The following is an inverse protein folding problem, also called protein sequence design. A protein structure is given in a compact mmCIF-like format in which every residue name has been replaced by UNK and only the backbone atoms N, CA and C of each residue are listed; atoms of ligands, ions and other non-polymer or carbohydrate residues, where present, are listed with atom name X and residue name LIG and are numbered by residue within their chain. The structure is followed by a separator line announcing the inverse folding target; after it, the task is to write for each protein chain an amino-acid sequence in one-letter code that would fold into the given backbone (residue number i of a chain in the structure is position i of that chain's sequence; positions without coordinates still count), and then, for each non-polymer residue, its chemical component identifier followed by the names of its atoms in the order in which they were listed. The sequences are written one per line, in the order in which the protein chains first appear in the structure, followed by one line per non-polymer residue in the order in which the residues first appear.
data_IF_410668021385
#
_entry.id   IF_410668021385
#
_cell.length_a   1.000
_cell.length_b   1.000
_cell.length_c   1.000
_cell.angle_alpha   90.00
_cell.angle_beta   90.00
_cell.angle_gamma   90.00
#
_symmetry.space_group_name_H-M   'P 1'
#
loop_
_entity.id
_entity.type
_entity.pdbx_description
1 polymer ?
#
# COMPACT_ATOMS: atom_id res chain seq x y z
N UNK A 1 -16.34 -33.35 33.33
CA UNK A 1 -15.57 -33.49 32.04
C UNK A 1 -15.62 -33.59 30.40
N UNK A 2 -16.02 -32.00 30.24
CA UNK A 2 -17.01 -30.99 29.16
C UNK A 2 -15.47 -30.62 28.24
N UNK A 3 -14.88 -31.24 27.38
CA UNK A 3 -14.20 -30.82 26.44
C UNK A 3 -14.80 -29.79 25.43
N UNK A 4 -14.25 -28.57 25.40
CA UNK A 4 -14.83 -27.73 24.65
C UNK A 4 -13.47 -27.79 23.21
N UNK A 5 -14.22 -27.97 22.47
CA UNK A 5 -13.30 -27.91 20.93
C UNK A 5 -13.47 -26.94 21.17
N UNK A 6 -12.42 -26.26 20.35
CA UNK A 6 -11.59 -25.33 19.38
C UNK A 6 -11.78 -24.92 18.36
N UNK A 7 -12.94 -24.90 17.74
CA UNK A 7 -13.04 -25.23 16.17
C UNK A 7 -12.15 -24.25 15.54
N UNK A 8 -11.32 -25.09 14.58
CA UNK A 8 -10.40 -24.97 13.74
C UNK A 8 -11.21 -23.78 13.08
N UNK A 9 -10.60 -22.35 12.65
CA UNK A 9 -10.56 -21.39 11.79
C UNK A 9 -10.60 -22.68 10.25
N UNK A 10 -11.17 -22.64 9.27
CA UNK A 10 -11.01 -23.11 8.25
C UNK A 10 -10.40 -22.02 7.57
N UNK A 11 -9.14 -22.13 7.07
CA UNK A 11 -8.14 -21.14 5.95
C UNK A 11 -9.10 -21.35 4.38
N UNK A 12 -9.92 -20.90 4.15
CA UNK A 12 -11.11 -20.48 3.37
C UNK A 12 -9.83 -20.71 1.96
N UNK A 13 -9.31 -21.87 0.94
CA UNK A 13 -8.65 -21.65 -0.68
C UNK A 13 -8.87 -20.59 -1.25
N UNK A 14 -9.60 -19.27 -0.57
CA UNK A 14 -9.71 -18.18 -1.80
C UNK A 14 -8.29 -17.69 -1.30
N UNK A 15 -7.46 -17.24 -2.44
CA UNK A 15 -6.35 -16.68 -2.64
C UNK A 15 -7.28 -15.20 -2.44
N UNK A 16 -8.11 -14.69 -2.19
CA UNK A 16 -8.85 -13.31 -2.20
C UNK A 16 -9.15 -12.92 -0.92
N UNK A 17 -9.28 -11.85 -0.32
CA UNK A 17 -10.31 -11.16 0.66
C UNK A 17 -11.25 -11.06 0.44
N UNK A 18 -12.52 -10.82 1.56
CA UNK A 18 -14.02 -10.86 1.19
C UNK A 18 -14.58 -10.03 0.45
N UNK A 19 -15.13 -10.29 -0.28
CA UNK A 19 -15.84 -9.17 -1.03
C UNK A 19 -17.42 -8.99 -0.30
N UNK A 20 -17.55 -7.73 -0.04
CA UNK A 20 -18.36 -7.24 1.40
C UNK A 20 -19.22 -6.28 0.88
N UNK A 21 -20.05 -5.58 1.05
CA UNK A 21 -20.87 -4.35 0.58
C UNK A 21 -20.36 -3.08 0.52
N UNK A 22 -19.48 -3.03 1.25
CA UNK A 22 -18.37 -1.75 1.91
C UNK A 22 -17.29 -1.49 0.80
N UNK A 23 -17.37 -2.76 0.26
CA UNK A 23 -16.06 -2.69 -0.44
C UNK A 23 -16.04 -3.60 -1.71
N UNK A 24 -17.15 -3.75 -2.28
CA UNK A 24 -17.88 -4.03 -3.34
C UNK A 24 -17.67 -2.76 -4.61
N UNK A 25 -16.57 -2.85 -5.53
CA UNK A 25 -16.70 -2.27 -6.72
C UNK A 25 -17.92 -1.98 -7.70
N UNK A 26 -18.77 -1.01 -7.43
CA UNK A 26 -20.10 -1.23 -8.50
C UNK A 26 -20.57 0.12 -8.75
N UNK A 27 -20.37 0.19 -10.18
CA UNK A 27 -20.53 1.39 -11.04
C UNK A 27 -20.57 0.65 -12.65
N UNK A 28 -22.05 1.33 -13.27
CA UNK A 28 -21.37 1.31 -14.45
C UNK A 28 -21.26 2.42 -15.08
N UNK A 29 -20.75 2.88 -15.80
CA UNK A 29 -19.87 1.97 -16.93
C UNK A 29 -18.62 1.21 -16.47
N UNK A 30 -18.54 0.88 -14.80
CA UNK A 30 -16.68 0.50 -14.53
C UNK A 30 -16.52 -1.26 -15.13
N UNK A 31 -15.60 -1.27 -16.13
CA UNK A 31 -15.75 -2.87 -16.68
C UNK A 31 -15.59 -3.82 -15.63
N UNK A 32 -15.90 -4.11 -14.87
CA UNK A 32 -16.10 -5.26 -13.66
C UNK A 32 -14.58 -5.62 -13.61
N UNK A 33 -13.91 -6.32 -14.78
CA UNK A 33 -12.77 -6.70 -14.93
C UNK A 33 -11.53 -6.01 -14.17
N UNK A 34 -12.14 -4.37 -13.90
CA UNK A 34 -10.45 -3.34 -13.22
C UNK A 34 -11.17 -3.94 -11.66
N UNK A 35 -11.83 -4.87 -11.10
CA UNK A 35 -11.82 -4.77 -9.58
C UNK A 35 -11.34 -6.14 -9.62
N UNK A 36 -10.10 -6.15 -8.44
CA UNK A 36 -9.49 -7.18 -7.70
C UNK A 36 -9.36 -7.43 -6.39
N UNK A 37 -9.66 -8.33 -5.72
CA UNK A 37 -9.66 -8.62 -4.43
C UNK A 37 -8.65 -9.51 -3.98
N UNK A 38 -7.93 -10.14 -5.13
CA UNK A 38 -6.61 -10.92 -4.16
C UNK A 38 -5.45 -10.88 -3.70
N UNK A 39 -4.93 -11.39 -2.78
CA UNK A 39 -3.86 -10.57 -2.14
C UNK A 39 -2.61 -10.13 -2.59
N UNK A 40 -2.23 -10.88 -3.90
CA UNK A 40 -0.93 -10.39 -4.17
C UNK A 40 -0.81 -8.81 -5.02
N UNK A 41 -2.38 -8.43 -5.86
CA UNK A 41 -2.73 -6.98 -6.28
C UNK A 41 -2.67 -6.27 -5.18
N UNK A 42 -3.61 -6.65 -4.01
CA UNK A 42 -3.28 -5.73 -2.93
C UNK A 42 -2.01 -5.26 -2.57
N UNK A 43 -2.00 -6.48 -2.27
CA UNK A 43 0.05 -6.23 -1.66
C UNK A 43 0.99 -5.61 -2.32
N UNK A 44 1.12 -5.86 -3.89
CA UNK A 44 1.65 -4.99 -4.88
C UNK A 44 1.02 -3.43 -4.83
N UNK A 45 -0.09 -3.04 -4.65
CA UNK A 45 -0.16 -1.78 -4.61
C UNK A 45 -0.04 -1.23 -3.37
N UNK A 46 -0.14 -1.40 -2.06
CA UNK A 46 0.35 -1.26 -0.99
C UNK A 46 1.77 -1.12 -0.70
N UNK A 47 2.60 -2.08 -1.08
CA UNK A 47 4.17 -1.95 -0.90
C UNK A 47 4.44 -1.03 -2.11
N UNK A 48 3.98 -0.88 -3.10
CA UNK A 48 4.69 0.95 -4.27
C UNK A 48 4.34 1.99 -3.97
N UNK A 49 3.54 1.97 -2.69
CA UNK A 49 3.46 3.21 -2.64
C UNK A 49 3.62 3.78 -1.06
N UNK A 50 4.51 4.75 -1.09
CA UNK A 50 5.16 5.87 -0.08
C UNK A 50 4.27 6.37 1.15
N UNK A 51 3.18 6.58 0.79
CA UNK A 51 2.31 7.21 1.51
C UNK A 51 0.65 6.81 1.17
N UNK A 52 0.04 7.02 2.39
CA UNK A 52 -1.22 6.23 2.12
C UNK A 52 -1.92 6.89 3.10
N UNK A 53 -3.48 7.01 2.66
CA UNK A 53 -4.86 8.16 3.89
C UNK A 53 -5.47 7.08 4.42
N UNK A 54 -5.04 7.46 5.57
CA UNK A 54 -5.55 6.65 6.96
C UNK A 54 -6.70 7.51 6.88
N UNK A 55 -7.78 7.12 7.40
CA UNK A 55 -9.27 7.21 7.23
C UNK A 55 -10.10 6.48 8.65
N UNK A 56 -10.73 7.93 9.46
CA UNK A 56 -11.44 7.06 10.63
C UNK A 56 -12.58 7.91 10.92
N UNK A 57 -13.45 8.07 12.17
CA UNK A 57 -14.65 8.68 12.43
C UNK A 57 -13.81 9.17 13.81
N UNK A 58 -14.15 10.14 13.75
CA UNK A 58 -13.45 11.37 15.33
C UNK A 58 -15.02 11.49 15.72
N UNK A 59 -15.08 12.69 16.86
CA UNK A 59 -15.77 13.45 17.29
C UNK A 59 -15.28 14.90 17.14
N UNK A 60 -16.46 15.32 16.56
CA UNK A 60 -15.67 17.17 16.74
C UNK A 60 -16.57 17.91 17.38
N UNK A 61 -16.37 18.94 17.54
CA UNK A 61 -16.29 20.26 18.52
C UNK A 61 -18.00 20.28 19.06
N UNK A 62 -18.96 19.75 18.28
CA UNK A 62 -20.40 19.73 18.40
C UNK A 62 -20.75 18.54 19.17
N UNK A 63 -19.49 17.13 19.56
CA UNK A 63 -20.47 16.08 19.73
C UNK A 63 -20.47 14.94 18.61
N UNK A 64 -20.35 15.51 17.28
CA UNK A 64 -21.18 14.48 16.40
C UNK A 64 -20.10 13.80 15.64
N UNK A 65 -20.23 12.29 14.91
CA UNK A 65 -19.66 11.56 14.04
C UNK A 65 -18.76 12.33 12.81
N UNK A 66 -17.46 12.72 12.65
CA UNK A 66 -16.69 13.25 11.48
C UNK A 66 -15.86 12.48 10.73
N UNK A 67 -15.24 13.23 9.64
CA UNK A 67 -14.46 11.74 9.11
C UNK A 67 -13.14 12.41 9.25
N UNK A 68 -12.27 12.11 9.92
CA UNK A 68 -10.76 12.37 9.69
C UNK A 68 -10.40 11.22 9.12
N UNK A 69 -9.34 12.28 8.14
CA UNK A 69 -8.02 11.43 6.99
C UNK A 69 -6.95 12.24 7.44
N UNK A 70 -6.00 11.64 6.87
CA UNK A 70 -4.10 12.06 7.52
C UNK A 70 -3.31 10.92 6.63
N UNK A 71 -2.33 11.88 5.99
CA UNK A 71 -1.30 10.66 5.23
C UNK A 71 -0.63 9.88 6.53
N UNK A 72 0.13 8.56 5.75
CA UNK A 72 1.08 7.59 6.74
C UNK A 72 1.53 6.64 5.82
N UNK A 73 3.03 6.37 6.23
CA UNK A 73 3.56 5.02 5.52
C UNK A 73 2.34 4.28 6.39
N UNK A 74 1.74 3.28 5.42
CA UNK A 74 1.54 2.03 5.57
C UNK A 74 2.19 0.73 4.91
N UNK A 75 2.57 -0.12 5.98
CA UNK A 75 3.02 -1.64 5.21
C UNK A 75 2.16 -2.89 5.83
N UNK A 76 2.10 -3.90 4.67
CA UNK A 76 2.07 -5.24 4.96
C UNK A 76 3.00 -5.95 6.00
N UNK A 77 2.35 -6.83 6.93
CA UNK A 77 2.96 -7.60 7.86
C UNK A 77 2.59 -8.74 8.04
N UNK A 78 2.68 -9.68 8.67
CA UNK A 78 2.30 -11.24 8.96
C UNK A 78 3.25 -11.18 10.28
N UNK A 79 3.03 -11.07 11.76
CA UNK A 79 4.07 -11.01 12.62
C UNK A 79 3.91 -12.77 12.97
N UNK A 80 4.79 -12.92 13.56
CA UNK A 80 4.71 -14.48 13.92
C UNK A 80 5.71 -14.30 15.23
N UNK A 81 5.49 -14.86 16.13
CA UNK A 81 6.43 -14.59 17.28
C UNK A 81 7.45 -16.16 17.25
N UNK A 82 6.68 -16.77 16.71
CA UNK A 82 7.44 -18.27 16.55
C UNK A 82 8.78 -18.30 15.61
N UNK A 83 8.78 -17.22 14.89
CA UNK A 83 9.50 -17.05 13.56
C UNK A 83 10.00 -15.60 13.42
N UNK A 84 10.59 -14.85 14.31
CA UNK A 84 11.49 -13.24 13.82
C UNK A 84 11.94 -13.19 12.66
N UNK A 85 11.72 -11.82 12.25
CA UNK A 85 12.83 -11.77 10.81
C UNK A 85 14.07 -11.66 11.53
N UNK A 86 14.82 -12.10 10.45
CA UNK A 86 16.63 -12.17 10.53
C UNK A 86 17.23 -10.64 10.51
N UNK A 87 17.51 -9.97 11.52
CA UNK A 87 18.06 -8.37 11.86
C UNK A 87 18.72 -7.96 10.73
N UNK A 88 19.53 -9.30 9.80
CA UNK A 88 20.59 -8.55 8.74
C UNK A 88 19.81 -8.35 7.45
N UNK A 89 18.44 -8.88 7.35
CA UNK A 89 17.52 -9.15 6.50
C UNK A 89 17.51 -10.36 5.25
N UNK A 90 18.50 -11.43 5.87
CA UNK A 90 18.82 -12.63 4.99
C UNK A 90 19.64 -12.72 3.86
N UNK A 91 19.71 -13.34 2.88
CA UNK A 91 20.13 -13.53 1.62
C UNK A 91 19.02 -12.36 0.46
N UNK A 92 19.35 -12.21 -0.46
CA UNK A 92 18.36 -11.52 -1.55
C UNK A 92 17.49 -12.31 -1.78
N UNK A 93 17.31 -13.38 -1.86
CA UNK A 93 16.64 -14.53 -2.38
C UNK A 93 15.47 -14.77 -1.24
N UNK A 94 16.22 -14.83 0.37
CA UNK A 94 15.24 -14.86 1.12
C UNK A 94 14.38 -13.60 1.18
N UNK A 95 14.80 -12.36 1.26
CA UNK A 95 14.21 -11.24 1.47
C UNK A 95 13.24 -10.89 -0.03
N UNK A 96 13.75 -11.21 -1.27
CA UNK A 96 12.50 -11.37 -1.92
C UNK A 96 11.06 -12.47 -1.75
N UNK A 97 11.71 -13.56 -1.22
CA UNK A 97 10.42 -14.61 -1.00
C UNK A 97 9.72 -14.44 0.09
N UNK A 98 10.47 -13.68 0.99
CA UNK A 98 9.24 -12.86 2.39
C UNK A 98 8.19 -11.80 1.96
N UNK A 99 9.12 -11.25 0.78
CA UNK A 99 7.87 -10.01 0.32
C UNK A 99 7.17 -10.48 -0.55
N UNK A 100 7.39 -11.65 -1.24
CA UNK A 100 6.00 -12.59 -2.50
C UNK A 100 5.37 -12.98 -1.43
N UNK A 101 5.72 -13.41 -0.42
CA UNK A 101 4.55 -14.69 0.24
C UNK A 101 3.45 -13.70 1.24
N UNK A 102 3.24 -12.29 1.18
CA UNK A 102 2.45 -11.49 0.99
C UNK A 102 1.58 -11.30 -0.01
N UNK A 103 1.64 -11.98 -0.90
CA UNK A 103 0.53 -11.68 -1.94
C UNK A 103 -0.19 -13.50 -2.03
N UNK A 104 0.87 -14.34 -1.19
CA UNK A 104 -0.13 -15.83 -1.49
C UNK A 104 -1.00 -15.80 -0.14
N UNK A 105 -1.68 -15.10 0.85
CA UNK A 105 -2.38 -15.15 1.96
C UNK A 105 -2.74 -14.01 2.60
N UNK A 106 -3.24 -13.91 3.45
CA UNK A 106 -3.66 -12.61 4.55
C UNK A 106 -2.23 -11.90 4.87
N UNK A 107 -2.52 -10.50 5.08
CA UNK A 107 -1.75 -9.98 5.65
C UNK A 107 -2.41 -8.65 6.98
N UNK A 108 -1.33 -8.47 7.78
CA UNK A 108 -2.03 -7.19 8.67
C UNK A 108 -1.28 -5.77 8.28
N UNK A 109 -2.00 -4.69 8.72
CA UNK A 109 -1.20 -3.50 7.98
C UNK A 109 -0.49 -2.52 8.84
N UNK A 110 1.08 -2.30 9.05
CA UNK A 110 1.50 -1.71 9.99
C UNK A 110 1.85 0.10 9.76
N UNK A 111 1.11 0.99 10.61
CA UNK A 111 1.34 2.29 10.54
C UNK A 111 2.47 2.68 11.55
N UNK A 112 3.14 3.92 11.61
CA UNK A 112 3.92 4.48 12.23
C UNK A 112 4.03 5.85 11.79
N UNK A 113 4.45 7.42 12.89
CA UNK A 113 4.29 8.59 13.25
C UNK A 113 3.45 9.19 14.07
N UNK A 114 3.41 10.53 13.87
CA UNK A 114 2.23 11.56 15.11
C UNK A 114 1.17 11.35 15.11
N UNK A 115 0.63 10.51 14.14
CA UNK A 115 -0.68 10.11 13.82
C UNK A 115 -1.21 8.51 14.61
N UNK A 116 -0.07 7.94 14.70
CA UNK A 116 -0.31 6.50 15.18
C UNK A 116 -0.56 6.68 17.17
N UNK A 117 -0.06 8.05 17.50
CA UNK A 117 -0.21 8.24 18.79
C UNK A 117 -1.45 8.89 18.91
N UNK A 118 -2.27 9.61 17.96
CA UNK A 118 -3.58 9.67 17.95
C UNK A 118 -4.58 8.33 18.03
N UNK A 119 -4.20 7.96 17.40
CA UNK A 119 -5.25 6.49 16.67
C UNK A 119 -5.24 5.78 17.81
N UNK A 120 -3.63 5.67 18.62
CA UNK A 120 -2.93 4.93 19.95
C UNK A 120 -3.82 5.46 21.18
N UNK A 121 -3.93 6.79 21.69
CA UNK A 121 -5.04 7.40 22.57
C UNK A 121 -6.39 6.54 22.25
N UNK A 122 -6.94 7.00 20.88
CA UNK A 122 -8.12 6.58 20.89
C UNK A 122 -8.86 5.07 21.08
N UNK A 123 -7.45 4.16 20.83
CA UNK A 123 -8.00 2.44 21.10
C UNK A 123 -7.67 2.33 22.28
N UNK A 124 -6.88 3.02 23.25
CA UNK A 124 -7.14 3.33 24.59
C UNK A 124 -8.37 3.52 25.33
N UNK A 125 -8.78 4.47 24.46
CA UNK A 125 -10.42 4.88 25.29
C UNK A 125 -11.74 4.14 24.50
N UNK A 126 -11.32 3.80 23.82
CA UNK A 126 -12.63 3.00 22.90
C UNK A 126 -12.64 1.49 22.38
N UNK A 127 -11.38 0.83 22.54
CA UNK A 127 -11.23 -0.43 21.68
C UNK A 127 -10.69 -0.26 20.97
N UNK A 128 -10.65 -1.26 20.07
CA UNK A 128 -10.16 -1.14 18.40
C UNK A 128 -11.13 -0.33 17.73
N UNK A 129 -10.44 0.69 16.62
CA UNK A 129 -10.99 2.11 16.08
C UNK A 129 -10.70 0.81 14.57
N UNK A 130 -12.19 0.82 13.60
CA UNK A 130 -12.32 0.47 12.37
C UNK A 130 -11.66 1.76 11.40
N UNK A 131 -10.95 1.63 10.82
CA UNK A 131 -10.12 2.65 9.82
C UNK A 131 -10.14 1.87 8.45
N UNK A 132 -9.88 2.63 7.25
CA UNK A 132 -10.07 2.70 6.45
C UNK A 132 -8.77 3.15 5.76
N UNK A 133 -7.91 2.67 4.84
CA UNK A 133 -6.61 2.51 4.41
C UNK A 133 -6.46 2.55 2.81
N UNK A 134 -6.50 4.17 2.26
CA UNK A 134 -6.89 4.32 0.99
C UNK A 134 -5.47 4.18 0.43
N UNK A 135 -4.52 3.47 -0.60
CA UNK A 135 -3.15 3.22 -1.42
C UNK A 135 -3.71 3.83 -2.65
N UNK A 136 -3.05 4.47 -3.26
CA UNK A 136 -3.18 5.16 -4.22
C UNK A 136 -1.80 5.15 -5.07
N UNK A 137 -1.44 4.50 -6.09
CA UNK A 137 0.07 5.12 -6.30
C UNK A 137 0.28 6.71 -6.45
N UNK A 138 1.18 7.13 -5.84
CA UNK A 138 1.08 8.51 -5.52
C UNK A 138 0.98 9.67 -7.43
N UNK A 139 1.86 9.33 -8.37
CA UNK A 139 1.52 9.19 -9.64
C UNK A 139 0.59 8.65 -10.44
N UNK A 140 -0.92 8.39 -11.04
CA UNK A 140 -1.30 8.17 -12.15
C UNK A 140 -0.46 7.35 -13.14
N UNK A 141 -0.59 5.99 -13.43
CA UNK A 141 0.27 5.50 -14.53
C UNK A 141 0.39 6.30 -15.49
N UNK A 142 -0.55 7.12 -16.07
CA UNK A 142 -0.84 7.85 -17.71
C UNK A 142 -1.90 8.42 -17.69
N UNK A 143 -1.92 9.62 -18.37
CA UNK A 143 -3.40 10.02 -19.32
C UNK A 143 -3.80 9.29 -20.74
N UNK A 144 -5.03 9.19 -20.49
CA UNK A 144 -5.38 8.71 -21.54
C UNK A 144 -6.23 9.76 -22.28
N UNK A 145 -6.30 10.43 -23.30
CA UNK A 145 -6.85 11.31 -23.81
C UNK A 145 -7.76 11.03 -25.76
N UNK A 146 -9.04 11.28 -25.49
CA UNK A 146 -10.09 11.20 -26.51
C UNK A 146 -10.33 12.49 -27.13
N UNK A 147 -10.79 12.20 -28.01
CA UNK A 147 -11.40 13.23 -29.44
C UNK A 147 -12.73 13.99 -28.25
N UNK A 148 -13.21 12.70 -27.72
CA UNK A 148 -15.10 13.12 -27.27
C UNK A 148 -14.72 13.93 -25.47
N UNK A 149 -14.95 15.18 -24.89
CA UNK A 149 -14.44 15.10 -23.40
C UNK A 149 -14.62 13.58 -22.59
N UNK A 150 -15.95 13.40 -22.79
CA UNK A 150 -16.62 12.19 -22.12
C UNK A 150 -15.61 10.67 -22.06
N UNK A 151 -14.40 10.85 -22.70
CA UNK A 151 -13.64 9.79 -23.34
C UNK A 151 -12.35 9.54 -22.61
N UNK A 152 -12.29 11.00 -21.73
CA UNK A 152 -10.55 10.96 -20.86
C UNK A 152 -10.37 10.19 -19.87
N UNK A 153 -9.47 9.62 -19.85
CA UNK A 153 -9.32 8.78 -18.63
C UNK A 153 -7.64 9.01 -18.07
N UNK A 154 -7.70 7.70 -16.60
CA UNK A 154 -6.31 7.81 -16.08
C UNK A 154 -6.38 6.57 -15.89
N UNK A 155 -4.68 5.99 -16.65
CA UNK A 155 -4.19 4.79 -16.43
C UNK A 155 -3.76 4.96 -15.05
N UNK A 156 -4.07 3.85 -13.55
CA UNK A 156 -3.69 3.93 -11.93
C UNK A 156 -4.09 2.95 -11.95
N UNK A 157 -3.42 2.62 -10.39
CA UNK A 157 -3.44 1.34 -8.96
C UNK A 157 -4.23 1.79 -8.25
N UNK A 158 -5.00 1.26 -7.39
CA UNK A 158 -5.29 2.14 -6.52
C UNK A 158 -5.92 0.80 -5.47
N UNK A 159 -5.75 0.78 -4.00
CA UNK A 159 -6.23 -0.21 -3.39
C UNK A 159 -6.79 0.72 -2.10
N UNK A 160 -7.91 -0.26 -1.45
CA UNK A 160 -8.98 0.27 -0.61
C UNK A 160 -8.81 -1.13 0.80
N UNK A 161 -8.47 -0.48 2.11
CA UNK A 161 -8.04 -1.79 2.95
C UNK A 161 -9.12 -0.78 3.95
N UNK A 162 -10.40 -1.91 4.58
CA UNK A 162 -10.86 -1.84 5.35
C UNK A 162 -10.51 -3.39 7.01
N UNK A 163 -10.03 -2.00 8.00
CA UNK A 163 -9.61 -2.48 9.01
C UNK A 163 -9.79 -2.35 10.71
N UNK A 164 -9.82 -3.26 11.57
CA UNK A 164 -9.52 -2.57 12.62
C UNK A 164 -7.92 -2.75 13.24
N UNK A 165 -8.06 -1.10 13.67
CA UNK A 165 -6.25 -0.52 14.35
C UNK A 165 -6.50 -0.79 15.65
N UNK A 166 -5.25 -1.16 16.21
CA UNK A 166 -5.04 -1.73 17.78
C UNK A 166 -3.73 -1.30 17.96
N UNK A 167 -3.11 -1.00 19.05
CA UNK A 167 -1.55 -0.57 19.42
C UNK A 167 -0.64 -1.81 18.96
N UNK A 168 0.10 -1.48 18.86
CA UNK A 168 1.26 -2.76 19.12
C UNK A 168 1.78 -2.47 20.62
N UNK A 169 1.88 -3.43 21.23
CA UNK A 169 2.03 -3.69 22.68
C UNK A 169 3.20 -4.42 22.80
N UNK A 170 3.51 -5.64 22.14
CA UNK A 170 5.07 -6.14 22.44
C UNK A 170 6.28 -5.37 21.73
N UNK A 171 7.22 -5.30 22.21
CA UNK A 171 8.90 -4.89 22.20
C UNK A 171 9.20 -5.65 21.05
N UNK A 172 8.96 -6.51 20.69
CA UNK A 172 9.26 -7.95 19.43
C UNK A 172 8.77 -7.54 18.53
N UNK A 173 7.17 -7.36 18.58
CA UNK A 173 6.32 -6.86 17.55
C UNK A 173 6.54 -5.37 17.10
N UNK A 174 6.73 -4.81 18.16
CA UNK A 174 7.58 -3.18 17.61
C UNK A 174 8.58 -2.76 16.74
N UNK A 175 9.25 -4.09 17.22
CA UNK A 175 11.08 -4.12 16.30
C UNK A 175 10.39 -4.59 15.04
N UNK A 176 10.02 -5.81 14.82
CA UNK A 176 9.22 -6.47 13.55
C UNK A 176 8.82 -5.23 12.83
N UNK A 177 7.72 -4.74 13.53
CA UNK A 177 7.15 -3.08 12.35
C UNK A 177 8.05 -2.52 12.02
N UNK A 178 8.41 -1.75 12.58
CA UNK A 178 9.84 -0.91 12.76
C UNK A 178 11.07 -1.47 11.32
N UNK A 179 10.89 -2.79 11.60
CA UNK A 179 11.74 -3.43 10.51
C UNK A 179 11.18 -2.81 8.89
N UNK A 180 9.73 -3.36 8.89
CA UNK A 180 9.55 -3.88 8.29
C UNK A 180 9.04 -1.84 7.29
N UNK A 181 8.69 -0.92 8.03
CA UNK A 181 8.70 0.60 7.73
C UNK A 181 9.74 0.56 7.49
N UNK A 182 11.13 0.59 8.13
CA UNK A 182 11.94 0.75 7.58
C UNK A 182 12.79 0.45 6.11
N UNK A 183 12.48 -0.61 5.57
CA UNK A 183 12.51 -1.62 4.58
C UNK A 183 11.73 -1.10 3.32
N UNK A 184 10.31 -0.43 4.24
CA UNK A 184 9.38 0.04 2.87
C UNK A 184 9.98 1.23 2.20
N UNK A 185 10.21 1.99 3.02
CA UNK A 185 10.70 3.22 2.87
C UNK A 185 12.18 3.07 1.85
N UNK A 186 13.09 2.06 1.71
CA UNK A 186 14.12 1.27 1.11
C UNK A 186 14.79 0.14 1.19
N UNK A 187 14.20 -0.39 0.13
CA UNK A 187 14.70 -1.67 0.51
C UNK A 187 16.17 -2.24 1.29
N UNK A 188 15.95 -2.90 2.26
CA UNK A 188 17.29 -3.69 2.78
C UNK A 188 17.88 -2.21 3.62
N UNK A 189 17.19 -1.22 4.03
CA UNK A 189 17.70 -0.27 5.17
C UNK A 189 17.73 -0.05 6.33
N UNK A 190 17.06 -1.15 6.73
CA UNK A 190 17.33 -1.52 7.98
C UNK A 190 18.57 -2.52 8.21
N UNK A 191 19.46 -3.45 7.39
CA UNK A 191 20.54 -3.93 7.92
C UNK A 191 21.81 -2.75 7.21
N UNK A 192 21.66 -2.06 6.61
CA UNK A 192 22.65 -1.44 5.91
C UNK A 192 22.72 0.08 6.77
N UNK A 193 21.85 0.52 8.06
CA UNK A 193 22.33 1.47 8.98
C UNK A 193 22.32 0.95 10.58
N UNK A 194 22.84 1.56 11.55
CA UNK A 194 23.39 1.82 12.49
C UNK A 194 22.36 0.80 13.50
N UNK A 195 22.70 -0.15 14.01
CA UNK A 195 20.95 -0.69 15.03
C UNK A 195 20.42 0.25 15.44
N UNK A 196 19.07 0.33 16.14
CA UNK A 196 18.12 0.99 16.50
C UNK A 196 18.46 0.78 18.05
N UNK A 197 19.04 2.47 18.26
CA UNK A 197 19.27 2.03 20.20
C UNK A 197 17.93 2.18 20.85
N UNK A 198 18.50 1.12 21.76
CA UNK A 198 17.03 0.72 22.90
C UNK A 198 15.63 2.01 23.65
N UNK A 199 16.41 2.91 23.68
CA UNK A 199 15.86 4.09 24.01
C UNK A 199 14.82 4.43 22.98
N UNK A 200 15.13 4.84 21.46
CA UNK A 200 14.31 4.94 20.28
C UNK A 200 13.49 3.75 20.44
N UNK A 201 13.15 2.88 20.33
CA UNK A 201 11.92 2.11 20.42
C UNK A 201 10.90 2.39 21.25
N UNK A 202 11.61 3.02 22.35
CA UNK A 202 10.69 3.30 23.81
C UNK A 202 9.35 4.39 23.34
N UNK A 203 9.73 4.76 22.26
CA UNK A 203 9.26 6.54 22.29
C UNK A 203 8.48 6.66 20.91
N UNK A 204 8.71 5.60 20.06
CA UNK A 204 7.33 4.39 18.81
C UNK A 204 6.59 4.40 19.05
N UNK A 205 5.69 4.98 18.68
CA UNK A 205 3.91 4.14 18.42
C UNK A 205 3.89 3.58 17.17
N UNK A 206 3.70 2.66 16.98
CA UNK A 206 3.08 1.73 15.95
C UNK A 206 1.39 1.00 16.13
N UNK A 207 0.70 1.26 15.60
CA UNK A 207 -0.43 0.94 15.03
C UNK A 207 -0.58 -0.27 14.12
N UNK A 208 -0.99 -1.40 14.88
CA UNK A 208 -1.41 -2.34 13.34
C UNK A 208 -3.00 -2.34 13.01
N UNK A 209 -3.25 -2.63 11.97
CA UNK A 209 -4.19 -2.76 11.52
C UNK A 209 -4.70 -4.09 10.83
N UNK A 210 -6.01 -4.81 11.71
CA UNK A 210 -6.01 -6.20 11.31
C UNK A 210 -7.24 -5.93 10.12
N UNK A 211 -6.96 -5.98 8.86
CA UNK A 211 -7.06 -6.73 7.62
C UNK A 211 -8.88 -7.27 7.88
N UNK A 212 -9.59 -6.44 7.47
CA UNK A 212 -11.18 -7.16 7.25
C UNK A 212 -11.45 -7.29 5.69
N UNK A 213 -11.40 -6.83 4.89
CA UNK A 213 -11.51 -6.78 3.76
C UNK A 213 -10.98 -5.82 3.21
N UNK A 214 -10.51 -6.01 1.67
CA UNK A 214 -9.79 -4.71 0.61
C UNK A 214 -9.96 -5.43 -0.76
N UNK A 215 -10.01 -3.95 -1.79
CA UNK A 215 -10.50 -4.31 -2.92
C UNK A 215 -9.65 -3.53 -3.56
N UNK A 216 -9.26 -3.50 -4.98
CA UNK A 216 -8.41 -2.62 -5.81
C UNK A 216 -9.31 -2.16 -7.09
N UNK A 217 -8.78 -1.33 -7.48
CA UNK A 217 -9.21 -0.53 -8.78
C UNK A 217 -7.82 -0.49 -9.57
N UNK A 218 -7.70 -1.60 -11.26
CA UNK A 218 -6.65 -1.49 -11.56
C UNK A 218 -7.02 -1.07 -12.96
N UNK A 219 -6.73 0.33 -13.75
CA UNK A 219 -6.91 0.51 -15.33
C UNK A 219 -5.31 1.13 -15.80
N UNK A 220 -5.39 -0.27 -16.73
CA UNK A 220 -4.44 -0.53 -17.66
C UNK A 220 -4.23 -0.46 -19.10
N UNK A 221 -4.99 0.77 -19.65
CA UNK A 221 -5.38 0.22 -21.17
C UNK A 221 -5.81 1.91 -21.95
N UNK A 222 -4.95 1.51 -23.03
CA UNK A 222 -5.60 2.64 -23.85
C UNK A 222 -6.82 2.72 -24.42
N UNK A 223 -7.24 3.35 -25.56
CA UNK A 223 -8.48 4.05 -25.98
C UNK A 223 -8.50 2.00 -27.04
N UNK A 224 -9.42 1.48 -26.38
CA UNK A 224 -9.83 0.18 -27.58
C UNK A 224 -11.31 0.95 -28.00
N UNK A 225 -11.56 0.64 -28.81
CA UNK A 225 -12.06 1.52 -30.15
C UNK A 225 -13.66 1.58 -29.26
N UNK A 226 -14.70 2.47 -29.59
CA UNK A 226 -15.54 3.39 -29.07
C UNK A 226 -16.89 2.16 -29.01
N UNK A 227 -17.40 2.48 -27.94
CA UNK A 227 -19.22 2.62 -27.72
C UNK A 227 -19.74 3.70 -27.13
N UNK A 228 -20.40 4.05 -27.76
CA UNK A 228 -21.36 4.63 -27.40
C UNK A 228 -21.62 6.35 -26.74
N UNK A 229 -21.16 7.33 -27.47
CA UNK A 229 -22.08 8.69 -27.75
C UNK A 229 -21.50 9.03 -28.77
N UNK A 230 -22.00 9.09 -30.13
CA UNK A 230 -22.53 10.47 -30.93
C UNK A 230 -21.39 11.59 -31.46
N UNK A 231 -20.20 11.61 -30.92
CA UNK A 231 -19.71 13.06 -31.04
C UNK A 231 -18.90 12.93 -33.11
N UNK A 232 -18.46 11.44 -33.43
CA UNK A 232 -18.27 11.49 -34.31
C UNK A 232 -16.42 11.44 -34.48
N UNK A 233 -15.67 11.53 -35.85
CA UNK A 233 -14.31 11.48 -35.85
C UNK A 233 -13.84 12.97 -35.62
N UNK A 234 -12.31 13.37 -34.88
CA UNK A 234 -12.19 14.32 -35.54
C UNK A 234 -10.58 14.17 -35.58
N UNK A 235 -10.47 14.74 -36.85
CA UNK A 235 -8.87 14.11 -37.57
C UNK A 235 -7.71 14.96 -36.97
N UNK A 236 -8.39 16.33 -36.68
CA UNK A 236 -7.19 17.05 -36.05
C UNK A 236 -7.13 17.46 -34.61
N UNK A 237 -7.58 16.40 -33.92
CA UNK A 237 -7.47 15.87 -32.82
C UNK A 237 -6.60 14.54 -32.62
N UNK A 238 -5.62 14.56 -31.50
CA UNK A 238 -4.83 13.65 -31.15
C UNK A 238 -5.41 12.40 -29.75
N UNK A 239 -5.14 10.88 -30.25
CA UNK A 239 -5.55 10.31 -28.69
C UNK A 239 -4.69 9.25 -28.99
N UNK A 240 -4.60 9.12 -27.57
CA UNK A 240 -3.76 8.04 -26.90
C UNK A 240 -3.41 8.05 -25.63
N UNK A 241 -2.87 7.36 -25.08
CA UNK A 241 -1.84 7.66 -24.01
C UNK A 241 -0.68 7.97 -23.52
N UNK A 242 -0.34 8.95 -22.60
CA UNK A 242 0.66 9.48 -22.05
C UNK A 242 1.14 9.10 -21.03
N UNK A 243 2.06 7.67 -20.84
CA UNK A 243 2.73 6.99 -19.75
C UNK A 243 2.96 8.14 -18.77
N UNK A 244 2.64 7.65 -17.35
CA UNK A 244 3.25 8.89 -16.29
C UNK A 244 3.67 7.88 -15.17
N UNK A 245 5.26 7.78 -14.23
CA UNK A 245 5.67 7.57 -13.71
C UNK A 245 6.56 8.32 -12.97
N UNK A 246 6.89 7.53 -11.43
CA UNK A 246 7.34 8.49 -10.50
C UNK A 246 9.06 8.08 -10.76
N UNK A 247 9.95 9.09 -11.29
CA UNK A 247 11.49 8.95 -10.55
C UNK A 247 12.19 9.51 -9.66
N UNK A 248 12.82 8.25 -9.07
CA UNK A 248 13.87 8.48 -7.95
C UNK A 248 15.08 9.33 -8.59
N UNK A 249 14.93 11.07 -8.30
CA UNK A 249 16.03 11.83 -8.88
C UNK A 249 17.05 11.41 -8.41
N UNK A 250 18.38 12.48 -8.94
CA UNK A 250 20.06 12.23 -8.62
C UNK A 250 20.10 12.51 -7.25
N UNK A 251 20.91 11.46 -6.19
CA UNK A 251 20.78 11.69 -4.75
C UNK A 251 21.44 12.85 -3.95
N UNK A 252 21.06 13.63 -2.90
CA UNK A 252 21.43 15.03 -2.84
C UNK A 252 22.23 14.74 -1.61
N UNK A 253 23.36 14.88 -1.22
CA UNK A 253 24.17 14.65 -0.46
C UNK A 253 23.66 15.74 0.99
N UNK A 254 23.77 15.26 2.42
CA UNK A 254 23.60 15.99 3.62
C UNK A 254 24.46 16.69 4.09
N UNK A 255 23.87 17.86 4.54
CA UNK A 255 25.19 18.88 4.98
C UNK A 255 25.61 17.75 6.32
N UNK A 256 25.14 17.00 7.07
CA UNK A 256 25.62 16.46 8.60
C UNK A 256 26.79 15.70 8.31
N UNK A 257 26.53 15.13 7.45
CA UNK A 257 28.10 14.11 6.40
C UNK A 257 28.23 14.02 5.00
N UNK A 258 28.32 14.91 4.58
CA UNK A 258 29.33 15.63 2.81
C UNK A 258 30.06 14.24 2.92
N UNK A 259 30.18 14.07 1.16
CA UNK A 259 31.74 13.42 0.46
C UNK A 259 31.19 11.96 1.00
N UNK A 260 29.94 11.64 1.66
CA UNK A 260 29.40 10.26 1.25
C UNK A 260 28.87 9.74 0.17
N UNK A 261 29.73 8.74 -0.76
CA UNK A 261 29.28 8.14 -1.78
C UNK A 261 27.83 7.46 -1.49
N UNK A 262 27.01 7.39 -2.48
CA UNK A 262 25.83 6.14 -2.30
C UNK A 262 26.20 4.95 -2.61
N UNK A 263 25.40 3.94 -1.24
CA UNK A 263 25.70 2.76 -1.11
C UNK A 263 25.26 2.19 -2.17
N UNK A 264 26.08 1.27 -2.46
CA UNK A 264 26.03 0.59 -4.16
C UNK A 264 24.44 -0.12 -4.14
N UNK A 265 23.75 -0.84 -2.88
CA UNK A 265 22.42 -1.67 -2.87
C UNK A 265 21.40 -0.34 -3.30
N UNK A 266 21.38 1.14 -2.70
CA UNK A 266 20.39 2.00 -2.89
C UNK A 266 20.63 2.41 -4.26
N UNK A 267 21.75 2.74 -5.07
CA UNK A 267 21.72 2.55 -6.42
C UNK A 267 21.20 1.67 -6.98
N UNK A 268 21.04 0.34 -7.07
CA UNK A 268 20.50 -0.67 -7.61
C UNK A 268 19.16 -0.62 -7.30
N UNK A 269 18.89 -0.54 -5.99
CA UNK A 269 17.47 -0.67 -5.40
C UNK A 269 16.46 0.75 -6.08
N UNK A 270 17.37 2.11 -6.67
CA UNK A 270 16.68 3.50 -7.28
C UNK A 270 16.26 2.64 -9.04
N UNK A 271 17.42 2.89 -9.27
CA UNK A 271 17.89 2.35 -10.37
C UNK A 271 16.70 0.90 -11.07
N UNK A 272 16.71 0.55 -10.50
CA UNK A 272 15.23 -1.04 -10.31
C UNK A 272 14.42 -0.49 -10.13
N UNK A 273 13.98 0.23 -9.10
CA UNK A 273 12.36 1.26 -8.90
C UNK A 273 12.29 1.75 -10.12
N UNK A 274 12.96 2.54 -10.32
CA UNK A 274 12.95 3.63 -11.61
C UNK A 274 12.32 2.90 -13.20
N UNK A 275 12.89 1.88 -13.37
CA UNK A 275 12.99 0.97 -14.15
C UNK A 275 11.57 -0.10 -14.40
N UNK A 276 11.36 -0.17 -13.35
CA UNK A 276 9.87 -1.03 -12.81
C UNK A 276 8.36 -0.19 -13.49
N UNK A 277 8.86 1.09 -12.87
CA UNK A 277 8.08 2.11 -12.82
C UNK A 277 7.43 2.57 -14.13
N UNK A 278 8.52 3.17 -14.80
CA UNK A 278 8.59 3.48 -15.94
C UNK A 278 8.06 2.50 -17.46
N UNK A 279 8.82 0.64 -16.92
CA UNK A 279 8.26 -0.16 -17.83
C UNK A 279 6.78 -0.37 -17.54
N UNK A 280 5.72 -0.50 -16.58
CA UNK A 280 4.77 -0.74 -16.21
C UNK A 280 4.15 0.45 -16.54
N UNK A 281 4.48 1.80 -16.78
CA UNK A 281 3.29 3.05 -17.41
C UNK A 281 3.51 2.98 -18.49
N UNK A 282 4.47 2.52 -19.62
CA UNK A 282 4.77 2.47 -20.99
C UNK A 282 3.79 1.42 -21.70
N UNK A 283 3.72 0.00 -20.80
CA UNK A 283 3.07 -1.20 -21.42
C UNK A 283 2.22 -0.67 -21.07
N UNK A 284 1.14 -0.22 -19.81
CA UNK A 284 0.07 0.19 -19.47
C UNK A 284 -0.74 1.07 -20.43
N UNK A 285 0.40 2.20 -21.60
CA UNK A 285 0.01 3.09 -22.28
C UNK A 285 -0.44 2.26 -23.61
N UNK A 286 0.08 0.90 -24.03
CA UNK A 286 0.15 0.54 -25.37
C UNK A 286 -1.28 0.16 -25.34
N UNK A 287 -1.91 0.19 -26.81
CA UNK A 287 -3.13 -0.15 -27.07
C UNK A 287 -3.24 -2.22 -27.55
N UNK A 288 -3.99 -2.90 -26.68
CA UNK A 288 -4.25 -3.71 -26.65
C UNK A 288 -5.02 -4.44 -27.84
#
# INVERSE_FOLDING_TARGET
MGSIALDEVEISSSREYPKLTENTIREPPVDVSQAHYDYSTIYKILSSTFVSTISFVVTDEDGEPSPFSLPMTAVAGRYDPRNPICEDDGSEEQYIREQESFGEGPFDVYLHGNSAMMLSRMTKSKGAMKVVISSTKATVDGVVLHFAPNGHSLNYRSCVIHGDAEPVVSDEEKRYAMHLLTNHMVRRRWSSVNEVAPEAMKKVQVIKVVVRSASAKIRATNINGLEKAGLGTRDDVWTGAIPLYEVLGEPVQSGYCPERPMQKELVEWKDRRNEEERSYAEEAAKPK
#
